data_IF_452344779767
#
_entry.id   IF_452344779767
#
_cell.length_a   1.000
_cell.length_b   1.000
_cell.length_c   1.000
_cell.angle_alpha   90.00
_cell.angle_beta   90.00
_cell.angle_gamma   90.00
#
_symmetry.space_group_name_H-M   'P 1'
#
loop_
_entity.id
_entity.type
_entity.pdbx_description
1 polymer ?
#
# COMPACT_ATOMS: atom_id res chain seq x y z
N UNK A 1 23.98 18.97 -9.56
CA UNK A 1 23.54 17.63 -9.18
C UNK A 1 22.03 17.89 -9.22
N UNK A 2 20.89 17.15 -10.02
CA UNK A 2 19.65 17.41 -9.79
C UNK A 2 19.33 16.20 -8.98
N UNK A 3 18.89 16.69 -8.22
CA UNK A 3 17.79 15.98 -7.11
C UNK A 3 16.94 15.29 -7.67
N UNK A 4 16.29 14.34 -7.63
CA UNK A 4 15.26 13.62 -8.46
C UNK A 4 14.74 12.82 -7.08
N UNK A 5 13.40 13.23 -7.26
CA UNK A 5 12.66 13.16 -6.04
C UNK A 5 12.26 11.79 -6.37
N UNK A 6 12.40 10.09 -5.67
CA UNK A 6 11.89 9.14 -5.23
C UNK A 6 10.33 8.73 -5.11
N UNK A 7 9.46 8.10 -5.89
CA UNK A 7 8.34 7.46 -5.31
C UNK A 7 8.54 6.32 -5.59
N UNK A 8 7.47 5.73 -4.72
CA UNK A 8 7.02 4.24 -4.69
C UNK A 8 5.79 3.84 -4.54
N UNK A 9 6.13 2.81 -4.42
CA UNK A 9 4.30 2.14 -4.02
C UNK A 9 4.68 0.57 -2.89
N UNK A 10 4.08 1.08 -1.51
CA UNK A 10 4.48 -0.07 -0.36
C UNK A 10 2.87 -0.73 -0.37
N UNK A 11 2.73 -1.78 -0.59
CA UNK A 11 1.61 -2.54 0.24
C UNK A 11 2.34 -3.60 1.62
N UNK A 12 1.24 -3.22 2.12
CA UNK A 12 0.90 -3.52 3.52
C UNK A 12 0.42 -4.88 3.90
N UNK A 13 0.26 -5.73 4.44
CA UNK A 13 -0.67 -6.73 4.79
C UNK A 13 -0.97 -6.35 6.27
N UNK A 14 -2.19 -6.91 6.94
CA UNK A 14 -2.78 -6.62 8.12
C UNK A 14 -2.12 -6.74 9.40
N UNK A 15 -0.96 -7.20 9.53
CA UNK A 15 -0.02 -7.43 10.53
C UNK A 15 1.22 -6.61 10.38
N UNK A 16 0.58 -5.76 9.34
CA UNK A 16 2.01 -4.31 9.16
C UNK A 16 3.10 -4.50 8.89
N UNK A 17 3.50 -5.98 7.93
CA UNK A 17 4.48 -5.77 7.19
C UNK A 17 4.49 -5.53 5.90
N UNK A 18 5.27 -5.47 5.36
CA UNK A 18 5.39 -4.67 4.12
C UNK A 18 5.66 -6.31 2.95
N UNK A 19 4.70 -6.22 2.33
CA UNK A 19 4.26 -7.36 1.31
C UNK A 19 4.79 -7.34 -0.05
N UNK A 20 4.76 -5.80 -0.51
CA UNK A 20 5.39 -5.82 -1.65
C UNK A 20 5.90 -4.05 -1.87
N UNK A 21 6.78 -3.85 -2.39
CA UNK A 21 7.30 -2.50 -2.85
C UNK A 21 8.12 -2.83 -4.24
N UNK A 22 7.82 -0.95 -4.24
CA UNK A 22 8.34 -0.97 -6.10
C UNK A 22 8.59 0.57 -6.26
N UNK A 23 9.62 1.03 -6.17
CA UNK A 23 10.36 2.40 -6.46
C UNK A 23 11.07 2.59 -7.37
N UNK A 24 11.32 4.01 -7.62
CA UNK A 24 11.22 4.46 -8.95
C UNK A 24 12.84 4.96 -9.16
N UNK A 25 13.35 4.51 -10.26
CA UNK A 25 15.01 4.31 -10.37
C UNK A 25 15.38 4.69 -12.15
N UNK A 26 16.49 5.54 -12.20
CA UNK A 26 15.81 6.92 -12.36
C UNK A 26 14.92 7.44 -13.57
N UNK A 27 14.31 7.99 -13.05
CA UNK A 27 12.33 8.43 -14.61
C UNK A 27 11.36 8.21 -13.82
N UNK A 28 10.74 9.48 -14.30
CA UNK A 28 9.12 9.97 -13.71
C UNK A 28 8.85 8.74 -14.12
N UNK A 29 8.33 7.59 -13.33
CA UNK A 29 7.31 6.66 -13.90
C UNK A 29 5.97 7.37 -12.58
N UNK A 30 4.69 7.46 -13.78
CA UNK A 30 3.40 7.22 -13.32
C UNK A 30 3.40 6.44 -12.47
N UNK A 31 1.59 6.81 -11.75
CA UNK A 31 1.39 5.75 -10.64
C UNK A 31 0.72 4.26 -11.47
N UNK A 32 0.51 4.49 -12.91
CA UNK A 32 0.29 3.75 -13.85
C UNK A 32 1.57 2.39 -14.25
N UNK A 33 2.83 2.92 -14.39
CA UNK A 33 3.95 1.76 -14.55
C UNK A 33 4.33 1.23 -13.29
N UNK A 34 3.71 1.36 -12.03
CA UNK A 34 4.19 1.14 -10.82
C UNK A 34 2.97 0.08 -10.86
N UNK A 35 1.65 0.53 -11.06
CA UNK A 35 0.64 -0.56 -10.84
C UNK A 35 0.65 -1.66 -11.45
N UNK A 36 1.07 -1.99 -12.95
CA UNK A 36 1.07 -2.84 -14.04
C UNK A 36 1.72 -4.25 -13.06
N UNK A 37 2.91 -4.39 -12.64
CA UNK A 37 3.35 -5.05 -12.06
C UNK A 37 2.69 -5.65 -10.96
N UNK A 38 2.75 -4.94 -9.99
CA UNK A 38 2.03 -5.06 -8.78
C UNK A 38 0.26 -5.79 -9.08
N UNK A 39 -0.34 -5.80 -10.44
CA UNK A 39 -1.40 -6.13 -11.02
C UNK A 39 -1.49 -7.16 -10.85
N UNK A 40 0.00 -7.43 -11.87
CA UNK A 40 0.29 -9.01 -12.14
C UNK A 40 0.72 -9.43 -11.31
N UNK A 41 1.04 -9.46 -10.42
CA UNK A 41 1.40 -10.27 -9.03
C UNK A 41 0.49 -10.47 -7.89
N UNK A 42 -0.76 -9.42 -8.22
CA UNK A 42 -1.93 -9.64 -7.42
C UNK A 42 -2.27 -10.77 -7.90
N UNK A 43 -2.55 -11.06 -9.29
CA UNK A 43 -3.32 -12.05 -10.44
C UNK A 43 -2.23 -13.58 -9.98
N UNK A 44 -1.42 -13.13 -10.34
CA UNK A 44 -0.98 -14.27 -10.19
C UNK A 44 -1.14 -15.41 -8.84
N UNK A 45 -1.23 -16.57 -9.38
CA UNK A 45 -1.99 -17.31 -8.19
C UNK A 45 -0.84 -18.16 -7.48
N UNK A 46 0.36 -18.06 -7.64
CA UNK A 46 1.18 -18.58 -7.25
C UNK A 46 1.18 -18.30 -5.88
N UNK A 47 1.38 -16.63 -5.07
CA UNK A 47 1.93 -15.96 -4.40
C UNK A 47 0.35 -15.46 -3.73
N UNK A 48 -0.78 -15.59 -4.54
CA UNK A 48 -2.42 -15.46 -4.43
C UNK A 48 -3.20 -16.71 -4.49
N UNK A 49 -3.24 -17.51 -4.28
CA UNK A 49 -4.26 -18.68 -4.81
C UNK A 49 -5.47 -18.77 -4.55
N UNK A 50 -5.73 -17.81 -3.87
CA UNK A 50 -7.62 -17.50 -2.81
C UNK A 50 -7.65 -16.17 -3.85
N UNK A 51 -8.47 -16.38 -4.70
CA UNK A 51 -9.35 -15.43 -5.86
C UNK A 51 -9.92 -14.26 -5.03
N UNK A 52 -10.18 -14.73 -3.73
CA UNK A 52 -11.11 -13.75 -2.93
C UNK A 52 -10.32 -12.74 -2.14
N UNK A 53 -9.02 -12.80 -2.40
CA UNK A 53 -8.02 -11.95 -1.18
C UNK A 53 -8.14 -10.39 -2.51
N UNK A 54 -7.44 -9.09 -2.24
CA UNK A 54 -7.65 -8.18 -2.47
C UNK A 54 -6.62 -7.02 -2.06
N UNK A 55 -6.68 -5.75 -2.51
CA UNK A 55 -5.64 -5.15 -1.95
C UNK A 55 -6.30 -3.66 -2.01
N UNK A 56 -6.77 -2.78 -0.79
CA UNK A 56 -7.03 -1.09 -0.51
C UNK A 56 -5.93 -0.98 -1.00
N UNK A 57 -6.43 0.60 -2.02
CA UNK A 57 -5.57 1.84 -2.73
C UNK A 57 -6.27 2.69 -2.97
N UNK A 58 -5.51 3.79 -2.62
CA UNK A 58 -5.79 5.09 -3.35
C UNK A 58 -6.80 5.24 -4.69
N UNK A 59 -7.87 6.41 -4.60
CA UNK A 59 -8.80 6.38 -5.80
C UNK A 59 -8.01 6.79 -7.14
N UNK A 60 -6.47 7.76 -6.88
CA UNK A 60 -5.45 7.84 -8.16
C UNK A 60 -5.16 6.83 -8.51
N UNK A 61 -5.41 4.83 -7.80
CA UNK A 61 -4.72 4.15 -8.06
C UNK A 61 -5.35 3.33 -9.65
N UNK A 62 -4.17 3.23 -10.20
CA UNK A 62 -4.91 3.13 -11.63
C UNK A 62 -5.54 1.16 -11.67
N UNK A 63 -6.63 1.24 -11.35
CA UNK A 63 -7.64 -0.10 -11.55
C UNK A 63 -8.42 -0.41 -12.60
N UNK A 64 -7.57 -1.41 -13.45
CA UNK A 64 -8.50 -1.74 -15.07
C UNK A 64 -9.59 -2.67 -14.51
N UNK A 65 -10.51 -2.95 -15.62
CA UNK A 65 -11.59 -4.31 -15.60
C UNK A 65 -10.84 -5.37 -14.91
N UNK A 66 -9.61 -5.78 -15.04
CA UNK A 66 -9.31 -7.10 -14.82
C UNK A 66 -8.89 -7.38 -12.96
N UNK A 67 -9.34 -5.84 -12.83
CA UNK A 67 -8.79 -5.76 -11.02
C UNK A 67 -10.30 -5.39 -10.24
N UNK A 68 -11.45 -5.44 -10.92
CA UNK A 68 -12.58 -5.31 -10.41
C UNK A 68 -12.89 -6.70 -9.17
N UNK A 69 -13.21 -6.29 -7.87
CA UNK A 69 -13.08 -7.06 -6.80
C UNK A 69 -11.81 -7.95 -6.28
N UNK A 70 -10.86 -7.51 -6.99
CA UNK A 70 -9.08 -7.36 -6.16
C UNK A 70 -8.79 -6.58 -5.87
N UNK A 71 -8.91 -4.94 -6.62
CA UNK A 71 -8.36 -3.79 -5.79
C UNK A 71 -9.96 -2.99 -5.87
N UNK A 72 -9.99 -2.72 -4.39
CA UNK A 72 -10.86 -1.67 -4.18
C UNK A 72 -10.28 -0.30 -3.52
N UNK A 73 -11.20 0.77 -4.26
CA UNK A 73 -10.80 1.99 -3.84
C UNK A 73 -12.42 2.68 -3.09
N UNK A 74 -12.28 3.86 -1.97
CA UNK A 74 -13.47 4.53 -1.98
C UNK A 74 -13.84 5.01 -2.95
N UNK A 75 -15.00 5.24 -2.91
CA UNK A 75 -16.35 5.62 -4.01
C UNK A 75 -15.37 7.52 -4.04
N UNK A 76 -16.00 7.52 -5.63
CA UNK A 76 -15.29 9.07 -6.43
C UNK A 76 -16.60 10.10 -5.91
N UNK A 77 -16.16 11.51 -6.24
CA UNK A 77 -17.39 12.30 -5.94
C UNK A 77 -18.53 12.25 -6.91
N UNK A 78 -20.04 12.04 -6.81
CA UNK A 78 -20.92 11.60 -7.09
C UNK A 78 -20.76 10.28 -7.72
N UNK A 79 -20.00 9.62 -7.61
CA UNK A 79 -19.97 7.98 -7.70
C UNK A 79 -21.92 7.38 -6.52
N UNK A 80 -21.83 7.22 -5.45
CA UNK A 80 -22.92 8.06 -4.90
C UNK A 80 -24.35 8.13 -5.71
N UNK A 81 -24.58 8.90 -6.27
CA UNK A 81 -26.05 9.61 -6.80
C UNK A 81 -26.14 8.35 -8.09
N UNK A 82 -24.91 8.26 -8.73
CA UNK A 82 -25.23 6.82 -9.80
C UNK A 82 -25.59 5.31 -9.36
N UNK A 83 -25.78 5.35 -8.03
CA UNK A 83 -26.16 4.17 -7.60
C UNK A 83 -27.29 4.23 -7.44
N UNK A 84 -28.25 2.63 -7.31
CA UNK A 84 -30.00 2.90 -6.60
C UNK A 84 -30.02 3.40 -5.52
N UNK A 85 -30.74 3.85 -5.19
CA UNK A 85 -31.37 4.55 -3.58
C UNK A 85 -30.78 2.91 -2.35
N UNK A 86 -31.47 1.81 -2.53
CA UNK A 86 -31.06 0.74 -1.95
C UNK A 86 -29.98 0.13 -1.24
N UNK A 87 -28.99 0.54 -2.58
CA UNK A 87 -27.35 0.24 -2.08
C UNK A 87 -26.51 1.38 -1.63
N UNK A 88 -26.97 2.33 -1.97
CA UNK A 88 -26.42 3.66 -1.18
C UNK A 88 -25.75 3.19 0.22
N UNK A 89 -26.73 3.15 1.48
CA UNK A 89 -26.08 2.63 2.92
C UNK A 89 -24.47 1.96 2.64
N UNK A 90 -25.16 0.66 1.88
CA UNK A 90 -24.11 -0.39 2.39
C UNK A 90 -22.96 0.02 1.42
N UNK A 91 -22.84 0.44 0.52
CA UNK A 91 -21.77 1.42 -0.46
C UNK A 91 -21.29 2.51 0.33
N UNK A 92 -21.63 3.06 0.97
CA UNK A 92 -21.51 3.93 1.74
C UNK A 92 -20.23 3.59 2.95
N UNK A 93 -20.82 2.26 3.52
CA UNK A 93 -20.62 1.73 4.83
C UNK A 93 -18.92 1.38 4.36
N UNK A 94 -19.31 0.53 3.17
CA UNK A 94 -17.55 -0.37 2.37
C UNK A 94 -16.68 1.22 2.01
N UNK A 95 -17.00 2.34 1.32
CA UNK A 95 -16.42 2.81 1.60
C UNK A 95 -16.01 4.11 2.38
N UNK A 96 -16.18 3.37 3.51
CA UNK A 96 -15.77 4.16 4.68
C UNK A 96 -14.80 3.46 5.54
N UNK A 97 -15.29 1.65 5.70
CA UNK A 97 -14.43 0.82 5.68
C UNK A 97 -13.19 1.31 4.49
N UNK A 98 -13.01 0.92 3.56
CA UNK A 98 -12.01 1.20 2.83
C UNK A 98 -11.05 2.60 2.79
N UNK A 99 -11.58 3.64 3.42
CA UNK A 99 -10.68 4.60 3.30
C UNK A 99 -10.22 4.65 5.13
N UNK A 100 -10.64 4.01 5.90
CA UNK A 100 -10.38 3.58 7.10
C UNK A 100 -8.76 2.59 6.60
N UNK A 101 -9.17 1.06 6.10
CA UNK A 101 -8.03 0.55 5.80
C UNK A 101 -6.41 1.30 5.08
N UNK A 102 -7.28 2.00 4.36
CA UNK A 102 -5.94 3.18 3.52
C UNK A 102 -5.46 4.30 4.34
N UNK A 103 -6.24 5.15 5.25
CA UNK A 103 -5.47 5.42 6.78
C UNK A 103 -4.08 4.47 7.43
N UNK A 104 -4.66 3.27 7.87
CA UNK A 104 -3.97 2.70 8.09
C UNK A 104 -1.91 2.44 7.44
N UNK A 105 -2.70 2.27 6.11
CA UNK A 105 -1.17 2.10 5.07
C UNK A 105 -0.71 3.55 5.22
N UNK A 106 -0.86 4.82 5.56
CA UNK A 106 -0.44 6.29 5.58
C UNK A 106 0.29 5.92 7.28
N UNK A 107 -0.06 5.17 8.14
CA UNK A 107 0.60 4.79 9.72
C UNK A 107 1.95 3.95 8.82
N UNK A 108 1.60 2.68 8.37
CA UNK A 108 2.88 2.19 8.07
C UNK A 108 4.12 2.74 6.87
N UNK A 109 3.24 3.75 6.39
CA UNK A 109 4.39 4.58 5.13
C UNK A 109 5.14 5.70 6.70
N UNK A 110 4.15 5.96 7.43
CA UNK A 110 4.80 7.22 8.20
C UNK A 110 6.13 6.54 9.39
N UNK A 111 6.04 5.29 9.48
CA UNK A 111 6.57 4.24 10.97
C UNK A 111 7.87 3.93 10.10
N UNK A 112 7.83 3.78 8.79
CA UNK A 112 9.04 3.20 7.99
C UNK A 112 9.69 4.69 7.60
N UNK A 113 9.66 6.03 7.86
CA UNK A 113 9.99 7.15 7.43
C UNK A 113 10.65 7.44 8.93
N UNK A 114 9.35 7.24 10.36
CA UNK A 114 10.09 7.48 11.09
C UNK A 114 11.69 6.93 11.95
N UNK A 115 11.69 5.66 11.51
CA UNK A 115 12.33 4.55 12.16
C UNK A 115 13.71 5.15 10.91
N UNK A 116 13.13 4.81 9.78
CA UNK A 116 14.59 4.86 9.00
C UNK A 116 14.89 6.59 8.34
N UNK A 117 15.36 7.63 9.35
CA UNK A 117 15.40 9.08 9.01
C UNK A 117 16.34 8.79 7.65
N UNK A 118 17.36 8.03 7.35
CA UNK A 118 17.85 7.99 5.80
C UNK A 118 16.84 8.33 4.44
N UNK A 119 16.16 7.93 4.79
CA UNK A 119 14.80 8.08 3.88
C UNK A 119 14.30 9.60 3.80
N UNK A 120 14.86 10.45 4.67
CA UNK A 120 14.36 11.45 4.98
C UNK A 120 15.95 12.73 3.70
N UNK A 121 16.62 11.93 3.81
CA UNK A 121 18.11 12.33 3.25
C UNK A 121 18.11 12.07 1.66
N UNK A 122 19.01 12.59 0.70
CA UNK A 122 19.19 12.32 -0.75
C UNK A 122 19.65 10.69 -0.41
N UNK A 123 19.50 9.97 -1.39
CA UNK A 123 19.82 8.64 -1.60
C UNK A 123 20.84 8.60 -2.77
N UNK A 124 21.56 7.71 -2.66
CA UNK A 124 22.57 7.74 -3.93
C UNK A 124 22.29 7.85 -4.95
N UNK A 125 22.56 8.25 -6.18
CA UNK A 125 22.40 8.90 -7.81
C UNK A 125 22.67 7.34 -8.16
N UNK A 126 23.48 6.31 -8.03
CA UNK A 126 23.37 5.11 -8.62
C UNK A 126 22.42 4.37 -8.21
N UNK A 127 21.41 3.95 -9.44
CA UNK A 127 20.43 3.05 -9.37
C UNK A 127 20.30 1.83 -8.34
N UNK A 128 21.59 0.78 -8.78
CA UNK A 128 21.71 -0.18 -7.84
C UNK A 128 21.52 -0.20 -6.81
N UNK A 129 22.77 0.75 -6.30
CA UNK A 129 22.74 1.21 -4.50
C UNK A 129 21.90 1.66 -4.46
N UNK A 130 21.14 2.55 -5.04
CA UNK A 130 19.70 2.64 -4.33
C UNK A 130 18.29 1.81 -3.72
N UNK A 131 18.53 1.03 -4.94
CA UNK A 131 17.65 -0.03 -4.60
C UNK A 131 18.03 -1.04 -3.86
N UNK A 132 19.13 -1.51 -3.54
CA UNK A 132 19.89 -2.02 -2.58
C UNK A 132 19.55 -1.58 -1.20
N UNK A 133 19.82 -0.04 -1.20
CA UNK A 133 19.78 0.53 -0.02
C UNK A 133 18.21 0.68 0.64
N UNK A 134 17.02 0.70 -0.77
CA UNK A 134 15.92 0.87 -0.11
C UNK A 134 14.89 -0.54 0.08
N UNK A 135 15.65 -1.50 -0.27
CA UNK A 135 14.97 -2.97 -0.08
C UNK A 135 15.70 -3.50 1.37
N UNK A 136 17.03 -3.29 1.70
CA UNK A 136 17.71 -3.69 3.10
C UNK A 136 16.54 -2.63 4.21
N UNK A 137 16.40 -1.52 3.92
CA UNK A 137 15.55 -0.58 4.27
C UNK A 137 14.29 -1.79 4.89
N UNK A 138 13.32 -1.98 3.81
CA UNK A 138 12.12 -2.55 3.88
C UNK A 138 12.90 -3.92 4.84
N UNK A 139 13.14 -4.83 4.40
CA UNK A 139 13.83 -5.98 4.98
C UNK A 139 14.16 -5.73 6.51
N UNK A 140 14.46 -4.79 7.03
CA UNK A 140 14.77 -4.09 8.09
C UNK A 140 13.62 -3.70 8.91
N UNK A 141 12.26 -2.85 7.96
CA UNK A 141 10.92 -2.63 8.62
C UNK A 141 10.29 -4.31 8.97
N UNK A 142 10.37 -4.84 8.28
CA UNK A 142 9.74 -5.85 8.50
C UNK A 142 10.80 -6.95 9.63
N UNK A 143 11.76 -6.96 9.78
CA UNK A 143 12.34 -7.45 10.70
C UNK A 143 12.19 -6.77 12.18
N UNK A 144 11.98 -5.73 12.42
CA UNK A 144 11.47 -4.98 13.07
C UNK A 144 10.21 -5.26 13.85
N UNK A 145 9.29 -5.24 12.67
CA UNK A 145 7.89 -5.49 13.13
C UNK A 145 8.38 -6.76 13.74
N UNK A 146 8.88 -8.05 13.32
CA UNK A 146 8.09 -9.05 13.34
C UNK A 146 8.91 -9.32 14.60
N UNK A 147 9.87 -9.33 15.05
CA UNK A 147 10.49 -8.91 16.23
C UNK A 147 9.90 -8.22 17.88
N UNK A 148 9.47 -7.23 17.36
CA UNK A 148 9.05 -6.39 18.37
C UNK A 148 7.26 -6.43 18.54
N UNK A 149 6.74 -6.66 17.55
CA UNK A 149 5.50 -6.70 17.25
C UNK A 149 5.06 -5.77 17.03
N UNK A 150 5.90 -4.38 17.30
CA UNK A 150 4.97 -3.13 17.35
C UNK A 150 4.59 -2.24 15.79
N UNK A 151 3.55 -2.37 15.41
CA UNK A 151 3.31 -1.91 14.41
C UNK A 151 1.92 -1.30 14.19
N UNK A 152 1.58 -0.09 14.20
CA UNK A 152 -0.04 0.55 14.60
C UNK A 152 -1.09 0.07 13.47
N UNK A 153 -0.63 -0.58 12.37
CA UNK A 153 -1.23 -0.88 11.42
C UNK A 153 -2.10 -2.67 11.77
N UNK A 154 -0.59 -3.27 12.92
CA UNK A 154 -0.87 -4.42 13.50
C UNK A 154 -2.14 -4.28 14.56
N UNK A 155 -1.44 -2.99 15.38
CA UNK A 155 -2.98 -3.12 17.14
C UNK A 155 -4.19 -2.42 16.23
N UNK A 156 -3.82 -2.27 14.73
CA UNK A 156 -5.49 -1.63 14.24
C UNK A 156 -6.43 -2.74 14.02
N UNK A 157 -5.75 -3.87 13.38
CA UNK A 157 -6.70 -4.84 12.54
C UNK A 157 -6.44 -5.99 13.50
N UNK A 158 -5.04 -6.71 13.87
CA UNK A 158 -4.93 -8.16 14.68
C UNK A 158 -5.02 -7.90 16.11
N UNK A 159 -5.42 -6.60 16.97
CA UNK A 159 -5.14 -6.53 18.19
C UNK A 159 -6.13 -5.87 19.01
N UNK A 160 -7.54 -5.98 18.26
CA UNK A 160 -8.83 -5.29 18.42
C UNK A 160 -8.97 -4.95 19.97
N UNK A 161 -9.99 -4.54 20.53
CA UNK A 161 -10.13 -3.62 22.16
C UNK A 161 -10.32 -5.30 22.85
N UNK A 162 -10.20 -5.95 22.50
CA UNK A 162 -10.63 -7.01 23.25
C UNK A 162 -9.98 -7.96 24.01
N UNK A 163 -8.06 -7.84 24.01
CA UNK A 163 -7.21 -8.69 24.08
C UNK A 163 -6.25 -6.93 24.96
N UNK A 164 -6.62 -6.32 25.61
CA UNK A 164 -6.44 -5.54 26.82
C UNK A 164 -6.97 -5.23 28.28
#
# INVERSE_FOLDING_TARGET
>A
LHSVYVTGTLCFSADGLIVWSKHNCPGSWNDSDTSIEFRERLLDPTPNPDDRYGVIADSAFPCGKDMVGRIMTPLKEGDLSRLLPSVRTAALLKSSAITFVRQAAEWGMGSVEKVYRRLLHPLPYDKENRKLRLDNLFRLANYRVRTTGVSQIRTTFVFGKEDM
#
